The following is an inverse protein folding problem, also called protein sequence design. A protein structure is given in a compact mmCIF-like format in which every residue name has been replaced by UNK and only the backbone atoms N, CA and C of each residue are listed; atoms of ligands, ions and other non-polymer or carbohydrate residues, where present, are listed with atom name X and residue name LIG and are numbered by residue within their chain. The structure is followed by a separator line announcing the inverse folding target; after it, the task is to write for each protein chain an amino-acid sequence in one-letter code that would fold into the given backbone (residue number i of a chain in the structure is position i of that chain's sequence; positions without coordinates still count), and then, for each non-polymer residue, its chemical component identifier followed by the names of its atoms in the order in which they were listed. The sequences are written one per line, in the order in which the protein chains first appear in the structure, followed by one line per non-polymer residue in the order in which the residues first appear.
data_IF_576275762217
#
_entry.id   IF_576275762217
#
_cell.length_a   1.000
_cell.length_b   1.000
_cell.length_c   1.000
_cell.angle_alpha   90.00
_cell.angle_beta   90.00
_cell.angle_gamma   90.00
#
_symmetry.space_group_name_H-M   'P 1'
#
loop_
_entity.id
_entity.type
_entity.pdbx_description
1 polymer ?
#
# COMPACT_ATOMS: atom_id res chain seq x y z
N UNK A 1 1.42 43.96 18.23
CA UNK A 1 2.28 42.80 16.97
C UNK A 1 2.42 41.95 17.57
N UNK A 2 1.50 40.68 17.48
CA UNK A 2 1.93 39.60 18.21
C UNK A 2 2.30 38.59 17.24
N UNK A 3 3.94 37.56 17.85
CA UNK A 3 4.54 37.06 17.50
C UNK A 3 3.86 35.55 17.33
N UNK A 4 4.23 35.04 16.43
CA UNK A 4 3.67 33.63 16.24
C UNK A 4 4.24 32.95 16.72
N UNK A 5 3.67 32.07 17.66
CA UNK A 5 4.18 30.85 18.73
C UNK A 5 5.28 30.16 18.13
N UNK A 6 6.57 30.12 18.49
CA UNK A 6 7.24 28.72 17.93
C UNK A 6 7.19 27.62 18.11
N UNK A 7 6.35 26.53 17.48
CA UNK A 7 5.88 25.08 17.90
C UNK A 7 7.67 24.50 18.07
N UNK A 8 8.04 24.43 19.68
CA UNK A 8 9.09 23.71 19.26
C UNK A 8 8.98 22.19 19.40
N UNK A 9 9.22 21.91 18.43
CA UNK A 9 9.65 20.41 18.21
C UNK A 9 9.87 19.41 18.67
N UNK A 10 9.63 18.26 19.84
CA UNK A 10 10.16 17.95 21.03
C UNK A 10 11.29 17.32 20.49
N UNK A 11 12.21 17.58 21.27
CA UNK A 11 13.76 17.30 21.46
C UNK A 11 14.12 15.44 21.17
N UNK A 12 12.93 14.68 20.77
CA UNK A 12 13.11 13.03 20.74
C UNK A 12 13.30 12.97 19.58
N UNK A 13 12.56 13.35 18.65
CA UNK A 13 11.97 13.11 17.13
C UNK A 13 13.53 13.09 16.06
N UNK A 14 14.70 14.13 16.44
CA UNK A 14 15.76 14.60 16.06
C UNK A 14 16.91 13.31 16.35
N UNK A 15 16.65 12.22 17.50
CA UNK A 15 17.72 11.29 17.62
C UNK A 15 17.32 10.03 16.81
N UNK A 16 16.43 9.91 16.41
CA UNK A 16 15.51 8.12 15.75
C UNK A 16 15.82 8.25 14.69
N UNK A 17 17.00 7.25 14.09
CA UNK A 17 17.40 7.27 12.86
C UNK A 17 16.78 6.53 11.86
N UNK A 18 15.94 6.72 10.60
CA UNK A 18 15.36 5.73 9.71
C UNK A 18 15.78 5.26 8.68
N UNK A 19 15.42 3.82 8.58
CA UNK A 19 15.93 3.34 7.08
C UNK A 19 14.15 3.28 6.70
N UNK A 20 14.23 4.23 5.74
CA UNK A 20 12.81 3.94 4.40
C UNK A 20 13.50 2.98 3.34
N UNK A 21 12.10 1.99 3.07
CA UNK A 21 11.86 0.80 1.98
C UNK A 21 10.68 0.94 1.70
N UNK A 22 10.53 1.07 0.08
CA UNK A 22 9.37 1.50 -0.71
C UNK A 22 9.96 1.67 -1.82
N UNK A 23 9.27 1.44 -3.20
CA UNK A 23 9.19 1.35 -4.59
C UNK A 23 8.28 2.42 -5.54
N UNK A 24 6.83 1.94 -5.16
CA UNK A 24 6.15 2.60 -5.68
C UNK A 24 5.48 4.41 -5.33
N UNK A 25 4.29 5.06 -6.00
CA UNK A 25 3.54 6.20 -5.35
C UNK A 25 3.33 6.04 -3.81
N UNK A 26 2.58 5.35 -3.63
CA UNK A 26 2.22 4.80 -2.68
C UNK A 26 2.79 4.95 -1.57
N UNK A 27 4.28 4.95 -1.34
CA UNK A 27 5.38 4.54 -0.40
C UNK A 27 5.54 6.40 -0.59
N UNK A 28 5.41 6.99 -1.50
CA UNK A 28 5.66 8.60 -1.52
C UNK A 28 5.03 9.02 -0.29
N UNK A 29 4.09 9.00 -0.39
CA UNK A 29 3.44 9.62 0.77
C UNK A 29 3.74 9.76 1.89
N UNK A 30 3.60 8.45 2.76
CA UNK A 30 4.44 7.96 3.85
C UNK A 30 6.46 8.56 3.78
N UNK A 31 6.95 8.31 2.90
CA UNK A 31 8.25 9.66 2.94
C UNK A 31 8.43 10.74 3.32
N UNK A 32 7.45 11.40 2.75
CA UNK A 32 6.94 12.92 2.45
C UNK A 32 6.55 13.41 4.22
N UNK A 33 5.82 12.29 4.33
CA UNK A 33 5.19 12.53 6.20
C UNK A 33 6.14 12.23 7.16
N UNK A 34 7.09 11.55 6.94
CA UNK A 34 8.30 11.31 7.94
C UNK A 34 9.46 12.05 7.48
N UNK A 35 9.72 12.86 6.01
CA UNK A 35 10.75 14.14 6.19
C UNK A 35 9.98 15.46 6.64
N UNK A 36 8.62 15.35 6.40
CA UNK A 36 8.01 16.78 6.99
C UNK A 36 8.04 16.71 8.33
N UNK A 37 7.77 15.66 9.46
CA UNK A 37 7.92 15.86 10.45
C UNK A 37 9.66 15.42 11.28
N UNK A 38 10.09 16.14 10.63
CA UNK A 38 11.58 16.01 10.73
C UNK A 38 12.34 15.13 11.23
N UNK A 39 11.95 13.51 10.61
CA UNK A 39 12.57 12.65 11.16
C UNK A 39 14.25 12.72 10.41
N UNK A 40 15.33 11.78 11.08
CA UNK A 40 16.41 11.28 10.36
C UNK A 40 16.34 10.06 9.69
N UNK A 41 16.39 10.44 7.90
CA UNK A 41 16.02 9.60 7.12
C UNK A 41 17.60 9.35 6.42
N UNK A 42 18.34 8.26 7.74
CA UNK A 42 19.37 7.68 6.99
C UNK A 42 19.72 7.24 5.61
N UNK A 43 18.64 6.83 5.23
CA UNK A 43 18.75 5.89 4.04
C UNK A 43 17.34 5.57 3.79
N UNK A 44 17.52 5.42 1.55
CA UNK A 44 16.02 5.12 1.24
C UNK A 44 16.50 4.11 0.66
N UNK A 45 15.78 2.92 0.60
CA UNK A 45 16.08 1.67 -0.22
C UNK A 45 14.88 1.71 -0.98
N UNK A 46 15.07 1.47 -2.16
CA UNK A 46 14.53 0.88 -3.51
C UNK A 46 14.32 0.19 -4.57
N UNK A 47 13.78 -0.17 -5.14
CA UNK A 47 13.84 -1.13 -6.39
C UNK A 47 15.08 -0.61 -7.62
N UNK A 48 15.63 -1.53 -7.80
CA UNK A 48 16.81 -0.96 -9.07
C UNK A 48 15.59 -0.11 -9.87
N UNK A 49 16.41 0.46 -10.98
CA UNK A 49 15.97 1.42 -12.30
C UNK A 49 15.85 0.08 -13.21
N UNK A 50 14.71 0.02 -14.08
CA UNK A 50 14.55 -0.84 -14.70
C UNK A 50 14.11 -0.04 -15.95
N UNK A 51 14.26 -1.02 -17.60
CA UNK A 51 13.73 -1.06 -18.25
C UNK A 51 12.27 -0.78 -18.34
N UNK A 52 11.29 0.24 -19.07
CA UNK A 52 10.12 0.34 -18.96
C UNK A 52 9.38 0.89 -20.07
N UNK A 53 8.67 0.70 -20.80
CA UNK A 53 8.00 1.32 -21.58
C UNK A 53 8.26 1.37 -22.74
N UNK A 54 7.48 1.50 -24.23
CA UNK A 54 7.80 1.67 -25.33
C UNK A 54 9.58 1.97 -25.82
N UNK A 55 10.56 1.59 -25.87
CA UNK A 55 11.69 2.21 -26.28
C UNK A 55 12.82 1.95 -24.95
N UNK A 56 12.23 1.09 -24.04
CA UNK A 56 13.11 0.36 -22.77
C UNK A 56 13.81 1.47 -22.63
N UNK A 57 13.02 2.87 -21.94
CA UNK A 57 13.95 4.01 -21.15
C UNK A 57 14.24 2.99 -20.06
N UNK A 58 15.05 3.80 -19.11
CA UNK A 58 15.41 3.00 -17.58
C UNK A 58 14.41 4.34 -16.72
N UNK A 59 13.94 3.56 -16.13
CA UNK A 59 12.56 4.15 -15.18
C UNK A 59 13.28 3.74 -13.88
N UNK A 60 13.11 5.29 -13.08
CA UNK A 60 13.41 5.38 -11.77
C UNK A 60 12.23 4.68 -11.05
N UNK A 61 11.99 4.41 -10.05
CA UNK A 61 11.04 4.25 -8.75
C UNK A 61 10.43 5.68 -8.56
N UNK A 62 8.95 6.28 -7.86
CA UNK A 62 8.35 6.68 -7.93
C UNK A 62 9.30 7.11 -6.03
N UNK A 63 10.31 6.51 -5.68
CA UNK A 63 10.43 6.53 -4.19
C UNK A 63 11.62 7.34 -4.48
N UNK A 64 12.12 6.51 -5.33
CA UNK A 64 13.82 6.83 -5.85
C UNK A 64 13.72 8.74 -6.63
N UNK A 65 12.70 8.98 -7.16
CA UNK A 65 12.67 10.27 -7.86
C UNK A 65 12.43 11.35 -7.04
N UNK A 66 11.63 11.09 -5.97
CA UNK A 66 11.43 11.93 -4.15
C UNK A 66 12.53 12.00 -3.59
N UNK A 67 13.84 10.64 -3.18
CA UNK A 67 14.53 10.80 -2.41
C UNK A 67 15.54 11.96 -3.22
N UNK A 68 15.86 11.48 -4.45
CA UNK A 68 16.87 12.58 -5.24
C UNK A 68 16.32 13.97 -5.39
N UNK A 69 14.98 14.43 -5.34
CA UNK A 69 14.67 15.60 -5.15
C UNK A 69 15.26 16.07 -3.57
N UNK A 70 14.76 15.05 -2.68
CA UNK A 70 15.36 15.34 -1.12
C UNK A 70 16.67 15.82 -0.66
N UNK A 71 17.43 15.43 -1.58
CA UNK A 71 18.87 14.94 -1.35
C UNK A 71 18.99 13.83 -0.49
N UNK A 72 18.55 12.58 -0.17
CA UNK A 72 18.43 11.95 0.70
C UNK A 72 19.26 10.62 -0.11
N UNK A 73 20.04 9.95 0.76
CA UNK A 73 21.07 8.94 0.82
C UNK A 73 19.89 7.59 -0.28
N UNK A 74 20.68 7.20 -1.10
CA UNK A 74 19.29 6.25 -1.89
C UNK A 74 20.61 4.46 -2.05
N UNK A 75 19.66 3.65 -1.63
CA UNK A 75 20.21 2.26 -2.04
C UNK A 75 19.44 1.98 -2.81
N UNK A 76 19.48 0.87 -4.22
CA UNK A 76 19.15 0.07 -4.88
C UNK A 76 19.61 -1.03 -5.06
N UNK A 77 19.57 -2.21 -3.59
CA UNK A 77 20.42 -3.48 -4.04
C UNK A 77 19.42 -4.04 -5.16
N UNK A 78 20.51 -5.08 -5.76
CA UNK A 78 19.87 -6.18 -6.69
C UNK A 78 19.10 -7.26 -5.80
N UNK A 79 20.16 -7.56 -5.14
CA UNK A 79 19.67 -9.35 -3.80
C UNK A 79 19.69 -8.32 -2.40
N UNK A 80 18.55 -8.72 -2.23
CA UNK A 80 18.73 -7.81 -0.51
C UNK A 80 19.57 -8.60 0.29
N UNK A 81 19.90 -9.92 -0.02
CA UNK A 81 20.87 -11.04 0.95
C UNK A 81 22.21 -10.95 0.33
N UNK A 82 22.34 -9.50 -0.44
CA UNK A 82 23.72 -9.06 -0.78
C UNK A 82 24.75 -8.73 0.16
N UNK A 83 25.84 -9.26 0.81
CA UNK A 83 26.64 -9.13 2.14
C UNK A 83 27.34 -7.37 1.91
N UNK A 84 27.26 -7.10 0.93
CA UNK A 84 27.73 -5.71 0.56
C UNK A 84 26.65 -4.59 1.16
N UNK A 85 25.54 -4.94 0.50
CA UNK A 85 24.29 -4.62 0.70
C UNK A 85 23.91 -4.50 2.25
N UNK A 86 24.40 -5.89 2.79
CA UNK A 86 23.77 -5.50 4.76
C UNK A 86 24.46 -5.50 5.12
N UNK A 87 25.90 -5.56 4.83
CA UNK A 87 27.28 -4.46 5.56
C UNK A 87 27.00 -3.20 5.66
N UNK A 88 26.49 -2.62 4.23
CA UNK A 88 26.50 -1.02 4.13
C UNK A 88 25.24 -0.51 5.02
N UNK A 89 24.20 -1.38 4.97
CA UNK A 89 22.65 -0.89 5.74
C UNK A 89 22.86 -1.22 7.30
N UNK A 90 23.62 -1.96 8.25
CA UNK A 90 23.92 -2.07 9.34
C UNK A 90 25.42 -1.00 9.93
N UNK A 91 25.92 -0.80 8.74
CA UNK A 91 26.64 0.77 9.46
C UNK A 91 25.85 1.99 8.88
N UNK A 92 24.54 1.81 8.31
CA UNK A 92 23.68 2.73 8.78
C UNK A 92 23.12 3.19 10.42
N UNK A 93 23.50 2.30 11.06
CA UNK A 93 22.84 2.10 12.52
C UNK A 93 21.56 3.13 12.78
N UNK A 94 20.61 2.12 11.55
CA UNK A 94 19.17 2.90 12.11
C UNK A 94 18.56 1.81 13.31
N UNK A 95 17.90 3.03 13.73
CA UNK A 95 16.98 2.82 15.31
C UNK A 95 15.60 1.92 14.92
N UNK A 96 15.13 2.41 13.46
CA UNK A 96 14.40 1.59 13.09
C UNK A 96 13.91 1.63 11.81
N UNK A 97 13.38 0.57 11.49
CA UNK A 97 13.29 0.14 9.42
C UNK A 97 11.69 0.89 9.60
N UNK A 98 11.12 1.46 7.82
CA UNK A 98 9.72 1.23 7.61
C UNK A 98 9.79 0.63 6.41
N UNK A 99 8.69 -0.05 5.77
CA UNK A 99 8.45 -0.88 4.60
C UNK A 99 7.11 -0.29 4.23
N UNK A 100 6.74 -0.04 3.19
CA UNK A 100 5.54 0.61 2.72
C UNK A 100 5.87 -0.10 1.06
N UNK A 101 4.69 -0.88 0.53
CA UNK A 101 4.75 -1.11 -0.63
C UNK A 101 6.53 -1.73 -1.09
N UNK A 102 6.78 -2.46 -0.38
CA UNK A 102 8.16 -2.58 -1.34
C UNK A 102 8.19 -4.37 -1.36
N UNK A 103 9.21 -5.22 -1.42
CA UNK A 103 9.57 -6.63 -1.75
C UNK A 103 9.61 -7.41 -0.68
N UNK A 104 9.41 -8.88 -0.31
CA UNK A 104 9.69 -9.59 1.31
C UNK A 104 11.03 -8.98 0.97
N UNK A 105 11.21 -8.95 2.39
CA UNK A 105 12.33 -8.66 2.73
C UNK A 105 13.14 -9.84 3.67
N UNK A 106 14.39 -10.05 3.81
CA UNK A 106 14.87 -11.35 4.20
C UNK A 106 15.16 -11.15 5.63
N UNK A 107 15.03 -11.83 6.74
CA UNK A 107 15.14 -12.08 8.23
C UNK A 107 16.70 -11.35 8.73
N UNK A 108 17.47 -11.33 7.65
CA UNK A 108 18.73 -10.87 8.50
C UNK A 108 19.03 -9.11 7.99
N UNK A 109 17.76 -8.91 7.21
CA UNK A 109 17.22 -7.34 7.10
C UNK A 109 16.33 -6.44 8.27
N UNK A 110 15.10 -7.23 8.00
CA UNK A 110 14.05 -6.88 8.89
C UNK A 110 14.67 -6.70 10.25
N UNK A 111 15.00 -7.85 10.48
CA UNK A 111 15.51 -8.07 12.18
C UNK A 111 16.62 -7.66 13.04
N UNK A 112 17.21 -6.51 11.57
CA UNK A 112 18.34 -5.43 11.93
C UNK A 112 18.52 -4.45 12.71
N UNK A 113 17.21 -3.72 12.73
CA UNK A 113 17.26 -2.55 13.65
C UNK A 113 16.31 -3.00 15.18
N UNK A 114 17.16 -2.31 16.34
CA UNK A 114 16.75 -2.61 17.83
C UNK A 114 15.42 -2.18 18.12
N UNK A 115 14.61 -1.17 17.34
CA UNK A 115 13.48 -0.77 17.31
C UNK A 115 11.99 -1.91 16.63
N UNK A 116 13.00 -2.58 16.17
CA UNK A 116 12.17 -3.08 14.75
C UNK A 116 12.09 -2.51 13.28
N UNK A 117 11.51 -3.74 12.74
CA UNK A 117 10.93 -3.17 11.38
C UNK A 117 9.31 -2.85 11.46
N UNK A 118 8.67 -1.61 11.40
CA UNK A 118 7.20 -1.64 10.51
C UNK A 118 6.60 -1.21 9.19
N UNK A 119 5.91 -1.63 9.14
CA UNK A 119 4.93 -1.77 7.57
C UNK A 119 3.78 -1.03 7.85
N UNK A 120 3.67 -0.41 6.85
CA UNK A 120 2.27 0.01 6.76
C UNK A 120 1.32 -0.46 5.33
N UNK A 121 0.60 -1.08 5.58
CA UNK A 121 -0.04 -1.92 5.20
C UNK A 121 -1.43 -1.74 4.71
N UNK A 122 -1.75 -1.82 3.57
CA UNK A 122 -3.60 -1.38 3.22
C UNK A 122 -4.87 -1.87 3.40
N UNK A 123 -4.91 -2.61 4.36
CA UNK A 123 -6.26 -2.94 4.99
C UNK A 123 -5.91 -3.06 6.76
N UNK A 124 -7.25 -3.47 7.37
CA UNK A 124 -7.50 -3.53 8.85
C UNK A 124 -6.99 -5.04 9.14
N UNK A 125 -5.71 -5.19 9.02
CA UNK A 125 -5.07 -6.95 9.78
C UNK A 125 -6.11 -7.20 10.91
N UNK A 126 -6.37 -8.48 10.74
CA UNK A 126 -5.63 -9.60 10.57
C UNK A 126 -6.34 -10.05 8.80
N UNK A 127 -7.55 -9.02 8.63
CA UNK A 127 -7.80 -9.15 7.10
C UNK A 127 -6.95 -8.98 6.01
N UNK A 128 -7.57 -9.39 4.77
CA UNK A 128 -6.69 -9.26 3.44
C UNK A 128 -4.76 -9.09 3.41
N UNK A 129 -4.59 -10.16 4.54
CA UNK A 129 -3.04 -10.04 4.42
C UNK A 129 -2.90 -10.87 2.64
N UNK A 130 -1.64 -10.27 2.30
CA UNK A 130 -0.96 -10.48 1.47
C UNK A 130 -0.88 -8.71 -0.09
N UNK A 131 -0.77 -9.78 -1.06
CA UNK A 131 0.00 -8.25 -2.17
C UNK A 131 -0.99 -7.44 -2.91
N UNK A 132 -2.58 -7.73 -2.62
CA UNK A 132 -3.34 -6.68 -2.97
C UNK A 132 -4.30 -6.29 -2.09
N UNK A 133 -4.19 -5.96 -0.87
CA UNK A 133 -5.67 -5.55 -0.18
C UNK A 133 -6.64 -4.89 -0.67
N UNK A 134 -6.05 -3.43 -1.13
CA UNK A 134 -6.73 -2.57 -1.50
C UNK A 134 -8.09 -2.99 -2.44
N UNK A 135 -7.70 -3.84 -3.54
CA UNK A 135 -8.19 -4.29 -4.65
C UNK A 135 -8.99 -4.92 -4.06
N UNK A 136 -8.76 -6.25 -3.55
CA UNK A 136 -9.71 -7.10 -2.55
C UNK A 136 -10.76 -6.90 -1.68
N UNK A 137 -10.36 -5.89 -1.34
CA UNK A 137 -11.68 -5.18 0.00
C UNK A 137 -12.83 -4.50 -1.41
N UNK A 138 -12.53 -3.32 -2.03
CA UNK A 138 -13.14 -3.46 -3.25
C UNK A 138 -14.00 -4.23 -4.04
N UNK A 139 -13.39 -5.90 -4.32
CA UNK A 139 -13.88 -6.90 -5.28
C UNK A 139 -14.92 -7.74 -4.43
N UNK A 140 -13.93 -7.44 -3.17
CA UNK A 140 -15.51 -8.13 -2.38
C UNK A 140 -16.47 -7.61 -1.71
N UNK A 141 -16.52 -6.04 -2.47
CA UNK A 141 -17.58 -5.30 -2.20
C UNK A 141 -17.68 -4.78 -0.39
N UNK A 142 -16.87 -4.76 0.48
CA UNK A 142 -16.63 -3.82 1.67
C UNK A 142 -16.95 -2.97 1.68
N UNK A 143 -17.77 -2.30 3.07
CA UNK A 143 -17.89 -0.99 3.07
C UNK A 143 -17.06 0.00 3.50
N UNK A 144 -16.21 -1.08 4.56
CA UNK A 144 -15.28 -0.41 5.11
C UNK A 144 -14.16 -0.96 5.05
N UNK A 145 -12.85 -0.15 4.92
CA UNK A 145 -11.39 -0.81 4.95
C UNK A 145 -10.44 0.27 5.96
N UNK A 146 -9.22 0.00 5.40
CA UNK A 146 -8.07 0.40 6.51
C UNK A 146 -6.98 0.60 6.38
N UNK A 147 -5.99 1.01 7.18
CA UNK A 147 -4.25 0.94 7.08
C UNK A 147 -4.56 0.43 8.52
N UNK A 148 -3.17 -0.64 8.33
CA UNK A 148 -2.48 -1.27 9.71
C UNK A 148 -0.57 -1.05 9.64
N UNK A 149 -0.40 -0.10 10.76
CA UNK A 149 0.88 -0.60 10.79
C UNK A 149 1.43 -1.47 11.77
N UNK A 150 2.06 -2.15 11.25
CA UNK A 150 2.74 -3.41 12.32
C UNK A 150 4.02 -3.97 12.15
N UNK A 151 4.57 -4.75 13.38
CA UNK A 151 5.79 -5.00 13.52
C UNK A 151 6.12 -6.21 12.43
N UNK A 152 6.98 -6.16 11.86
CA UNK A 152 7.22 -7.30 11.17
C UNK A 152 7.91 -8.68 11.19
N UNK A 153 7.21 -9.92 10.86
CA UNK A 153 7.90 -11.53 12.09
C UNK A 153 7.65 -12.25 10.66
N UNK A 154 8.03 -13.21 10.83
CA UNK A 154 8.62 -13.91 9.81
C UNK A 154 7.32 -14.58 9.23
N UNK A 155 5.86 -14.73 9.34
CA UNK A 155 5.12 -15.39 8.57
C UNK A 155 4.68 -13.66 8.08
N UNK A 156 4.32 -13.46 6.69
CA UNK A 156 3.82 -12.48 6.06
C UNK A 156 2.65 -12.14 6.67
N UNK A 157 2.55 -10.74 7.01
CA UNK A 157 1.48 -10.01 7.38
C UNK A 157 0.89 -10.45 8.53
N UNK A 158 1.45 -11.23 9.75
CA UNK A 158 0.87 -11.62 11.07
C UNK A 158 1.87 -10.75 12.09
N UNK A 159 2.88 -10.03 11.72
CA UNK A 159 3.25 -9.60 12.91
C UNK A 159 2.43 -8.64 13.84
N UNK A 160 2.56 -8.19 15.18
CA UNK A 160 1.63 -7.48 15.86
C UNK A 160 1.27 -6.13 15.66
N UNK A 161 0.12 -5.59 15.21
CA UNK A 161 -0.86 -4.54 15.46
C UNK A 161 -0.05 -3.64 16.21
N UNK A 162 0.16 -2.08 15.58
CA UNK A 162 0.92 -1.21 16.41
C UNK A 162 -0.63 -0.36 16.38
N UNK A 163 -0.59 0.50 15.12
CA UNK A 163 -1.67 1.72 14.99
C UNK A 163 -2.93 0.96 13.66
N UNK A 164 -4.45 1.02 13.73
CA UNK A 164 -5.03 0.88 12.85
C UNK A 164 -6.03 2.29 12.62
N UNK A 165 -5.98 2.73 11.39
CA UNK A 165 -7.21 3.63 10.92
C UNK A 165 -8.47 3.05 9.76
N UNK A 166 -9.65 3.10 10.48
CA UNK A 166 -10.49 2.71 9.62
C UNK A 166 -10.89 3.92 8.80
N UNK A 167 -11.75 3.61 7.28
CA UNK A 167 -12.12 4.57 6.63
C UNK A 167 -13.46 3.81 5.83
N UNK A 168 -14.78 4.60 5.50
CA UNK A 168 -15.84 4.20 4.66
C UNK A 168 -15.22 3.64 3.04
N UNK A 169 -15.83 2.90 2.03
CA UNK A 169 -15.60 2.83 1.31
C UNK A 169 -17.43 2.78 0.29
N UNK A 170 -17.23 4.44 -0.39
CA UNK A 170 -18.86 4.32 -1.20
C UNK A 170 -18.85 3.45 -2.19
N UNK A 171 -20.24 3.52 -2.87
CA UNK A 171 -20.80 2.06 -3.29
C UNK A 171 -20.15 2.46 -4.84
N UNK A 172 -19.89 3.37 -5.06
CA UNK A 172 -19.04 3.68 -6.50
C UNK A 172 -17.52 3.68 -7.10
N UNK A 173 -16.83 4.03 -5.40
CA UNK A 173 -15.98 4.03 -5.51
C UNK A 173 -14.43 3.27 -6.14
N UNK A 174 -14.21 3.54 -6.92
CA UNK A 174 -13.11 2.42 -6.81
C UNK A 174 -12.04 2.23 -6.32
N UNK A 175 -10.99 1.63 -6.56
CA UNK A 175 -9.76 0.76 -6.25
C UNK A 175 -8.80 1.99 -6.19
N UNK A 176 -8.30 2.39 -7.05
CA UNK A 176 -7.70 3.82 -7.39
C UNK A 176 -8.29 4.88 -6.72
N UNK A 177 -9.31 5.05 -5.99
CA UNK A 177 -10.03 6.19 -5.59
C UNK A 177 -9.83 5.86 -4.02
N UNK A 178 -9.91 4.49 -3.76
CA UNK A 178 -9.50 4.13 -2.18
C UNK A 178 -8.00 4.27 -2.20
N UNK A 179 -7.38 3.94 -2.69
CA UNK A 179 -5.75 4.00 -2.83
C UNK A 179 -5.48 5.58 -2.67
N UNK A 180 -6.09 6.28 -3.24
CA UNK A 180 -5.82 7.76 -3.24
C UNK A 180 -5.61 8.29 -1.67
N UNK A 181 -6.56 8.25 -1.27
CA UNK A 181 -7.24 8.29 0.16
C UNK A 181 -6.17 7.33 1.09
N UNK A 182 -5.98 6.04 1.05
CA UNK A 182 -5.44 5.15 2.15
C UNK A 182 -4.22 5.76 2.16
N UNK A 183 -3.49 5.91 1.10
CA UNK A 183 -2.10 6.50 1.26
C UNK A 183 -1.56 7.77 2.37
N UNK A 184 -2.69 8.96 2.00
CA UNK A 184 -2.35 9.85 2.93
C UNK A 184 -3.01 9.26 4.42
N UNK A 185 -3.81 8.96 4.62
CA UNK A 185 -4.23 8.02 6.08
C UNK A 185 -2.66 7.27 6.80
N UNK A 186 -2.18 6.19 5.45
CA UNK A 186 -1.26 5.66 5.48
C UNK A 186 -0.18 6.58 6.52
N UNK A 187 0.17 7.32 5.64
CA UNK A 187 1.12 8.25 5.80
C UNK A 187 0.95 9.53 6.73
N UNK A 188 -0.33 9.66 7.74
CA UNK A 188 -0.05 10.32 9.30
C UNK A 188 -0.36 9.26 10.19
N UNK A 189 -0.84 7.91 9.54
CA UNK A 189 -0.81 6.81 10.55
C UNK A 189 0.75 6.44 11.53
N UNK A 190 1.00 6.38 10.25
CA UNK A 190 2.73 6.35 10.44
C UNK A 190 3.84 6.90 11.12
N UNK A 191 3.53 8.55 10.79
CA UNK A 191 3.78 9.02 12.00
C UNK A 191 3.65 9.08 13.21
N UNK A 192 2.09 9.05 13.55
CA UNK A 192 1.04 8.92 14.61
C UNK A 192 2.61 7.49 15.46
N UNK A 193 2.34 6.34 14.45
CA UNK A 193 2.87 5.33 14.92
C UNK A 193 4.58 5.27 15.32
N UNK A 194 5.41 5.96 14.62
CA UNK A 194 6.48 6.15 15.25
C UNK A 194 6.25 7.03 16.42
N UNK A 195 5.99 8.29 16.45
CA UNK A 195 5.86 9.30 17.84
C UNK A 195 5.23 8.42 18.39
N UNK A 196 4.12 7.60 19.01
CA UNK A 196 3.98 6.99 19.77
C UNK A 196 5.14 5.97 20.36
N UNK A 197 5.62 5.13 19.23
CA UNK A 197 7.08 4.10 19.60
C UNK A 197 7.95 4.64 20.48
N UNK A 198 8.48 5.84 19.80
CA UNK A 198 9.21 7.22 20.77
C UNK A 198 9.25 7.16 21.84
N UNK A 199 7.87 7.63 22.27
CA UNK A 199 6.96 8.12 23.80
C UNK A 199 6.32 6.68 24.73
N UNK A 200 6.72 5.69 24.10
CA UNK A 200 6.37 4.56 24.65
C UNK A 200 4.90 4.17 24.84
N UNK A 201 3.78 4.82 24.29
CA UNK A 201 2.28 4.78 24.18
C UNK A 201 1.59 4.42 23.68
N UNK A 202 2.49 3.08 22.92
CA UNK A 202 1.93 2.27 21.75
C UNK A 202 2.01 1.13 22.82
N UNK A 203 0.67 0.00 22.31
CA UNK A 203 0.68 -1.01 23.19
C UNK A 203 0.78 -2.34 21.98
N UNK A 204 1.57 -2.96 21.73
CA UNK A 204 1.67 -4.07 20.83
C UNK A 204 -0.03 -5.14 20.34
N UNK A 205 -0.57 -5.16 20.00
CA UNK A 205 -1.82 -6.32 19.87
C UNK A 205 -1.14 -7.52 18.93
N UNK A 206 -1.03 -8.46 19.34
CA UNK A 206 -1.31 -10.00 18.66
C UNK A 206 -2.08 -9.58 17.99
N UNK A 207 -1.96 -10.31 16.28
CA UNK A 207 -3.09 -10.70 15.23
C UNK A 207 -3.88 -12.05 16.02
N UNK A 208 -4.35 -12.09 16.47
CA UNK A 208 -5.30 -13.19 16.88
C UNK A 208 -6.56 -13.25 15.98
N UNK A 209 -7.20 -14.29 15.13
CA UNK A 209 -8.21 -14.62 15.21
C UNK A 209 -9.33 -14.42 15.83
N UNK A 210 -10.30 -13.61 16.09
CA UNK A 210 -10.46 -13.13 18.02
C UNK A 210 -11.40 -14.42 18.30
N UNK A 211 -10.82 -15.19 19.33
CA UNK A 211 -11.46 -16.73 20.24
C UNK A 211 -12.38 -15.86 20.91
N UNK A 212 -12.71 -14.92 21.13
CA UNK A 212 -14.12 -14.53 21.97
C UNK A 212 -15.25 -14.33 20.97
N UNK A 213 -15.43 -13.81 19.52
CA UNK A 213 -16.78 -13.93 18.90
C UNK A 213 -16.99 -15.91 18.50
N UNK A 214 -18.37 -15.72 19.01
CA UNK A 214 -19.07 -17.39 19.26
C UNK A 214 -18.90 -17.80 17.64
N UNK A 215 -18.60 -16.63 16.59
CA UNK A 215 -18.68 -17.28 15.49
C UNK A 215 -17.24 -16.44 14.77
N UNK A 216 -16.42 -17.02 14.76
CA UNK A 216 -14.97 -16.35 13.64
C UNK A 216 -14.89 -15.82 12.54
N UNK A 217 -14.81 -15.07 12.41
CA UNK A 217 -15.19 -14.19 10.95
C UNK A 217 -13.89 -15.02 10.10
N UNK A 218 -14.10 -15.04 9.11
CA UNK A 218 -13.17 -15.92 8.38
C UNK A 218 -12.00 -15.07 7.33
N UNK A 219 -10.84 -14.76 7.71
CA UNK A 219 -9.73 -13.85 7.38
C UNK A 219 -9.90 -14.45 6.43
N UNK A 220 -10.45 -13.01 5.49
CA UNK A 220 -10.21 -13.17 4.02
C UNK A 220 -8.82 -12.78 3.19
N UNK A 221 -8.07 -13.19 2.54
CA UNK A 221 -7.03 -13.11 2.02
C UNK A 221 -6.89 -12.08 0.70
N UNK A 222 -5.81 -11.41 0.55
CA UNK A 222 -5.48 -10.80 -0.77
C UNK A 222 -4.04 -10.92 -1.38
N UNK A 223 -3.94 -12.07 -2.30
CA UNK A 223 -3.41 -12.90 -3.40
C UNK A 223 -3.61 -11.95 -4.33
N UNK A 224 -2.11 -12.03 -4.95
CA UNK A 224 -1.44 -11.46 -6.10
C UNK A 224 -2.44 -11.56 -7.30
N UNK A 225 -2.79 -10.54 -7.43
CA UNK A 225 -3.83 -10.43 -9.04
C UNK A 225 -2.86 -10.48 -10.45
N UNK A 226 -3.82 -11.79 -10.87
CA UNK A 226 -3.36 -12.37 -12.38
C UNK A 226 -4.23 -11.44 -13.57
N UNK A 227 -3.93 -11.76 -14.31
CA UNK A 227 -4.68 -11.28 -15.65
C UNK A 227 -5.64 -12.23 -15.76
N UNK A 228 -6.05 -13.34 -15.71
CA UNK A 228 -7.14 -14.67 -15.40
C UNK A 228 -8.14 -14.06 -14.23
N UNK A 229 -7.77 -13.44 -13.20
CA UNK A 229 -8.48 -12.86 -12.16
C UNK A 229 -9.05 -11.31 -13.05
N UNK A 230 -8.67 -10.51 -13.78
CA UNK A 230 -9.13 -9.40 -14.28
C UNK A 230 -10.18 -9.90 -15.52
N UNK A 231 -10.56 -10.83 -15.64
CA UNK A 231 -11.36 -11.39 -17.03
C UNK A 231 -13.09 -11.57 -16.53
N UNK A 232 -13.68 -10.45 -16.98
CA UNK A 232 -15.05 -10.61 -16.53
C UNK A 232 -15.66 -11.95 -16.70
N UNK A 233 -16.49 -12.43 -15.88
CA UNK A 233 -17.23 -13.53 -16.39
C UNK A 233 -18.53 -12.94 -16.03
N UNK A 234 -19.16 -13.02 -17.09
CA UNK A 234 -20.70 -12.48 -17.45
C UNK A 234 -22.09 -12.91 -17.07
N UNK A 235 -21.32 -14.43 -16.19
CA UNK A 235 -22.44 -15.82 -15.84
C UNK A 235 -22.73 -15.02 -14.52
N UNK A 236 -21.66 -14.37 -13.45
CA UNK A 236 -21.61 -13.88 -12.28
C UNK A 236 -22.86 -13.03 -11.52
N UNK A 237 -22.95 -12.79 -11.12
CA UNK A 237 -23.97 -11.82 -10.53
C UNK A 237 -23.63 -10.35 -10.51
N UNK A 238 -24.81 -9.38 -11.29
CA UNK A 238 -24.44 -7.90 -11.32
C UNK A 238 -23.38 -7.28 -10.13
N UNK A 239 -23.00 -7.36 -8.83
CA UNK A 239 -22.91 -7.32 -8.04
C UNK A 239 -21.51 -7.71 -7.96
N UNK A 240 -21.10 -8.69 -8.42
CA UNK A 240 -19.66 -9.31 -8.32
C UNK A 240 -19.09 -8.50 -9.76
N UNK A 241 -19.71 -8.52 -10.75
CA UNK A 241 -19.48 -8.19 -12.11
C UNK A 241 -18.87 -6.88 -11.72
N UNK A 242 -19.72 -6.04 -10.87
CA UNK A 242 -19.39 -4.08 -10.90
C UNK A 242 -18.29 -4.00 -10.09
N UNK A 243 -18.32 -4.49 -8.61
CA UNK A 243 -17.42 -4.79 -7.71
C UNK A 243 -16.14 -5.34 -8.35
N UNK A 244 -15.78 -6.17 -8.98
CA UNK A 244 -14.54 -6.87 -9.94
C UNK A 244 -14.35 -5.61 -11.01
N UNK A 245 -15.01 -4.84 -11.72
CA UNK A 245 -14.53 -3.61 -12.59
C UNK A 245 -14.18 -2.86 -11.56
N UNK A 246 -14.89 -2.21 -11.19
CA UNK A 246 -14.70 -0.86 -9.92
C UNK A 246 -13.02 -1.56 -8.64
N UNK A 247 -13.16 -2.44 -8.28
CA UNK A 247 -11.95 -2.87 -7.93
C UNK A 247 -10.62 -3.06 -8.49
N UNK A 248 -10.67 -3.31 -10.18
CA UNK A 248 -9.96 -3.47 -10.89
C UNK A 248 -9.50 -2.28 -11.40
N UNK A 249 -10.14 -1.05 -11.03
CA UNK A 249 -9.67 0.36 -11.80
C UNK A 249 -9.20 1.16 -11.15
N UNK A 250 -8.06 2.12 -11.63
CA UNK A 250 -8.03 1.95 -12.96
C UNK A 250 -6.73 0.98 -13.43
N UNK A 251 -6.20 0.03 -12.37
CA UNK A 251 -4.87 -0.47 -12.83
C UNK A 251 -4.97 -1.87 -11.93
N UNK A 252 -5.26 -3.58 -12.48
CA UNK A 252 -4.92 -3.49 -13.76
C UNK A 252 -5.79 -3.70 -15.06
N UNK A 253 -7.02 -3.37 -14.32
CA UNK A 253 -8.57 -2.91 -15.40
C UNK A 253 -8.89 -4.22 -15.65
N UNK A 254 -10.47 -4.27 -15.41
CA UNK A 254 -11.26 -5.98 -15.79
C UNK A 254 -11.40 -5.31 -16.91
N UNK A 255 -11.26 -6.98 -18.07
CA UNK A 255 -10.99 -6.68 -18.81
C UNK A 255 -12.44 -8.33 -19.65
N UNK A 256 -12.82 -7.86 -21.05
CA UNK A 256 -13.72 -9.41 -21.80
C UNK A 256 -12.98 -8.95 -22.97
N UNK A 257 -13.48 -10.15 -23.49
CA UNK A 257 -13.26 -10.36 -25.08
C UNK A 257 -14.23 -9.68 -26.38
N UNK A 258 -13.81 -8.71 -27.08
CA UNK A 258 -14.57 -8.14 -28.31
C UNK A 258 -14.33 -9.18 -29.27
N UNK A 259 -14.95 -10.08 -29.84
CA UNK A 259 -13.97 -10.68 -31.02
C UNK A 259 -13.06 -11.55 -30.09
N UNK A 260 -11.71 -11.42 -31.41
CA UNK A 260 -10.10 -11.38 -30.96
C UNK A 260 -9.41 -10.20 -30.30
N UNK A 261 -10.31 -8.94 -29.87
CA UNK A 261 -9.98 -8.05 -28.74
C UNK A 261 -10.38 -8.00 -27.83
N UNK A 262 -9.25 -7.82 -26.89
CA UNK A 262 -9.51 -7.38 -25.71
C UNK A 262 -10.03 -6.09 -25.34
N UNK A 263 -11.29 -5.60 -24.56
CA UNK A 263 -12.01 -4.76 -24.44
C UNK A 263 -11.99 -4.47 -22.57
N UNK A 264 -11.11 -3.64 -22.07
CA UNK A 264 -11.03 -3.19 -20.73
C UNK A 264 -12.02 -2.39 -20.47
N UNK A 265 -12.32 -2.24 -19.39
CA UNK A 265 -14.03 -1.58 -18.50
C UNK A 265 -13.10 -1.21 -17.31
N UNK A 266 -13.22 0.47 -17.18
CA UNK A 266 -12.65 0.86 -15.83
C UNK A 266 -13.90 1.52 -15.11
N UNK A 267 -15.13 1.51 -15.56
CA UNK A 267 -16.17 1.95 -15.05
C UNK A 267 -17.92 1.33 -15.66
N UNK A 268 -18.51 1.14 -14.15
CA UNK A 268 -19.86 0.61 -15.04
C UNK A 268 -21.12 1.57 -14.10
N UNK A 269 -22.25 1.22 -14.65
CA UNK A 269 -23.36 1.46 -13.75
C UNK A 269 -24.27 0.52 -13.57
N UNK A 270 -24.52 -0.22 -12.40
CA UNK A 270 -25.84 -0.83 -12.10
C UNK A 270 -27.24 -0.16 -12.16
N UNK A 271 -28.02 -0.89 -13.43
CA UNK A 271 -29.07 -0.96 -13.64
C UNK A 271 -29.97 -1.47 -13.32
N UNK A 272 -30.67 -0.90 -11.93
CA UNK A 272 -31.41 -1.91 -11.13
C UNK A 272 -33.00 -1.78 -11.96
N UNK A 273 -33.88 -1.26 -12.78
CA UNK A 273 -34.60 -0.87 -13.10
C UNK A 273 -35.56 -2.47 -14.57
N UNK A 274 -34.48 -3.20 -14.07
CA UNK A 274 -35.28 -4.16 -14.97
C UNK A 274 -34.97 -5.81 -15.07
N UNK A 275 -35.24 -6.80 -13.91
CA UNK A 275 -35.00 -8.22 -14.48
C UNK A 275 -34.90 -8.47 -16.00
N UNK A 276 -34.30 -8.15 -16.79
CA UNK A 276 -33.62 -8.36 -18.29
C UNK A 276 -32.38 -9.21 -18.36
N UNK A 277 -32.42 -10.09 -19.19
CA UNK A 277 -31.01 -10.72 -20.20
C UNK A 277 -29.81 -9.67 -20.00
N UNK A 278 -28.59 -9.76 -20.21
CA UNK A 278 -27.64 -9.38 -20.23
C UNK A 278 -27.23 -8.45 -21.49
N UNK A 279 -28.03 -7.35 -21.93
CA UNK A 279 -27.85 -6.46 -22.88
C UNK A 279 -26.85 -5.41 -23.22
N UNK A 280 -25.71 -5.94 -23.42
CA UNK A 280 -24.64 -4.82 -23.13
C UNK A 280 -25.16 -3.85 -24.41
N UNK A 281 -25.62 -2.66 -23.83
CA UNK A 281 -25.41 -1.34 -24.94
C UNK A 281 -23.96 -1.00 -24.78
N UNK A 282 -22.94 -0.81 -25.58
CA UNK A 282 -21.83 0.03 -25.81
C UNK A 282 -21.56 1.88 -26.41
N UNK A 283 -21.39 2.53 -25.42
CA UNK A 283 -21.31 3.56 -25.54
C UNK A 283 -19.62 4.13 -25.87
N UNK A 284 -19.19 4.10 -27.18
CA UNK A 284 -17.81 3.97 -27.15
C UNK A 284 -17.62 5.61 -28.02
N UNK A 285 -17.10 6.55 -26.46
CA UNK A 285 -16.61 7.73 -26.85
C UNK A 285 -15.22 7.41 -27.83
N UNK A 286 -15.42 8.19 -28.28
CA UNK A 286 -14.48 8.15 -29.79
C UNK A 286 -13.50 8.84 -29.55
N UNK A 287 -12.87 9.35 -28.78
CA UNK A 287 -11.24 10.07 -28.71
C UNK A 287 -10.38 9.27 -29.03
N UNK A 288 -10.09 9.63 -30.76
CA UNK A 288 -8.56 9.46 -30.91
C UNK A 288 -7.68 10.66 -30.10
N UNK A 289 -7.32 9.82 -29.62
CA UNK A 289 -5.71 10.46 -28.78
C UNK A 289 -4.52 10.50 -30.28
N UNK A 290 -4.24 11.47 -30.77
CA UNK A 290 -3.20 11.74 -31.92
C UNK A 290 -1.67 11.58 -30.88
#
# INVERSE_FOLDING_TARGET
MIMPAQQTVPSGKKNIRIVFMGTPEFAVASLDALVKAGYDIAAVVTAPDKPAGRGMKLTESAVKKYALEKGLKILQPVKLKDPLFVDELKSLKADIQIVVAFRMLPEIVWNMPPMGTVNVHGSLLPQYRGAAPINWAVINGEKETGVTTFKLQHEIDTGNILLQQSFSIADDETAGEVHDRMKEIGAELLVQTIDGLINETIEETVQHPSPHTPYPIPIKHAPKIFTETCRINWNKPVDEIYNLIRGLSPFPGAFTMLGEKTLKIFRAKKNTTTPLVPSCTYAADGKKNS
#
